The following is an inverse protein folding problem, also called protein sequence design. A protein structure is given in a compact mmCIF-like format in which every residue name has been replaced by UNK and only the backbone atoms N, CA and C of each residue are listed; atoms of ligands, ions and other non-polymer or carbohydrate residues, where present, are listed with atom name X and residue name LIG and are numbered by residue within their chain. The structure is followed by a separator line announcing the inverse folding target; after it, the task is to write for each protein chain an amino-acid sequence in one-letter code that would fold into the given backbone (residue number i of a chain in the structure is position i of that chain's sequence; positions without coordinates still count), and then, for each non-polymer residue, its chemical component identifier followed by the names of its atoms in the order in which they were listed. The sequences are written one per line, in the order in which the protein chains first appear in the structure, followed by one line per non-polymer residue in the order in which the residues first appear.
data_IF_846143019264
#
_entry.id   IF_846143019264
#
_cell.length_a   1.000
_cell.length_b   1.000
_cell.length_c   1.000
_cell.angle_alpha   90.00
_cell.angle_beta   90.00
_cell.angle_gamma   90.00
#
_symmetry.space_group_name_H-M   'P 1'
#
loop_
_entity.id
_entity.type
_entity.pdbx_description
1 polymer ?
#
# COMPACT_ATOMS: atom_id res chain seq x y z
N UNK A 1 47.74 -15.28 -2.06
CA UNK A 1 46.67 -15.53 -1.24
C UNK A 1 45.64 -14.93 -2.21
N UNK A 2 45.28 -15.62 -3.77
CA UNK A 2 43.94 -15.09 -4.43
C UNK A 2 42.67 -14.88 -3.34
N UNK A 3 42.33 -13.86 -2.70
CA UNK A 3 41.13 -13.82 -2.02
C UNK A 3 40.07 -14.40 -3.61
N UNK A 4 39.04 -14.63 -3.48
CA UNK A 4 38.51 -14.99 -4.39
C UNK A 4 37.11 -14.51 -3.49
N UNK A 5 36.35 -12.95 -3.72
CA UNK A 5 35.23 -12.36 -3.55
C UNK A 5 34.14 -13.18 -3.77
N UNK A 6 33.75 -13.84 -2.44
CA UNK A 6 32.48 -14.93 -2.80
C UNK A 6 31.51 -14.12 -2.79
N UNK A 7 31.02 -13.96 -3.85
CA UNK A 7 29.26 -13.32 -4.26
C UNK A 7 28.10 -13.78 -3.41
N UNK A 8 27.35 -13.18 -2.92
CA UNK A 8 26.48 -14.21 -2.42
C UNK A 8 25.00 -14.00 -2.87
N UNK A 9 24.31 -14.76 -2.59
CA UNK A 9 22.80 -14.71 -3.80
C UNK A 9 22.14 -14.39 -2.21
N UNK A 10 20.58 -13.57 -2.53
CA UNK A 10 19.79 -13.17 -1.54
C UNK A 10 18.70 -14.56 -1.60
N UNK A 11 18.93 -15.55 -2.22
CA UNK A 11 18.28 -17.19 -1.41
C UNK A 11 18.68 -17.46 -0.53
N UNK A 12 20.28 -17.06 -0.12
CA UNK A 12 21.38 -18.07 0.27
C UNK A 12 20.96 -16.87 1.97
N UNK A 13 20.92 -15.54 1.89
CA UNK A 13 21.36 -14.79 2.82
C UNK A 13 19.70 -14.32 3.54
N UNK A 14 18.90 -14.61 2.87
CA UNK A 14 17.42 -14.62 3.25
C UNK A 14 16.55 -15.79 2.23
N UNK A 15 16.57 -16.68 3.13
CA UNK A 15 15.96 -18.33 2.30
C UNK A 15 14.18 -18.41 2.22
N UNK A 16 13.75 -17.77 3.69
CA UNK A 16 12.70 -17.36 3.46
C UNK A 16 12.17 -16.49 4.18
N UNK A 17 10.67 -16.69 4.61
CA UNK A 17 10.70 -15.59 5.75
C UNK A 17 10.88 -15.12 6.88
N UNK A 18 11.03 -16.76 7.34
CA UNK A 18 11.17 -16.86 8.78
C UNK A 18 12.93 -16.46 8.98
N UNK A 19 13.58 -16.38 8.35
CA UNK A 19 15.17 -16.39 8.29
C UNK A 19 15.18 -14.41 8.40
N UNK A 20 14.11 -14.02 7.14
CA UNK A 20 13.90 -12.99 7.26
C UNK A 20 13.46 -12.10 8.24
N UNK A 21 12.03 -12.18 9.24
CA UNK A 21 11.80 -11.71 10.63
C UNK A 21 12.96 -11.84 11.41
N UNK A 22 13.41 -12.92 11.60
CA UNK A 22 14.83 -12.83 12.67
C UNK A 22 15.30 -12.07 12.52
N UNK A 23 16.12 -12.05 11.29
CA UNK A 23 17.21 -10.80 10.44
C UNK A 23 16.80 -9.36 10.84
N UNK A 24 15.34 -9.29 10.34
CA UNK A 24 14.49 -7.88 10.54
C UNK A 24 15.04 -7.28 12.16
N UNK A 25 14.37 -8.01 12.60
CA UNK A 25 15.08 -8.02 14.41
C UNK A 25 15.56 -8.09 14.90
N UNK A 26 16.91 -8.20 14.35
CA UNK A 26 18.43 -8.29 14.76
C UNK A 26 18.86 -6.86 14.38
N UNK A 27 18.40 -6.05 13.13
CA UNK A 27 18.86 -5.05 12.67
C UNK A 27 17.84 -4.26 13.19
N UNK A 28 16.32 -4.28 12.86
CA UNK A 28 15.48 -3.16 13.68
C UNK A 28 16.27 -1.97 14.99
N UNK A 29 15.97 -0.61 14.45
CA UNK A 29 16.36 0.33 15.72
C UNK A 29 14.80 -0.09 16.67
N UNK A 30 15.53 -0.22 18.17
CA UNK A 30 14.56 -0.56 19.55
C UNK A 30 13.20 -0.11 19.37
N UNK A 31 13.34 1.82 18.57
CA UNK A 31 12.03 2.30 18.41
C UNK A 31 11.43 2.19 17.34
N UNK A 32 10.97 0.37 16.87
CA UNK A 32 10.91 0.13 15.40
C UNK A 32 10.48 -1.27 15.47
N UNK A 33 10.58 -1.91 16.66
CA UNK A 33 9.87 -3.19 16.87
C UNK A 33 8.48 -3.33 15.86
N UNK A 34 8.16 -4.36 15.25
CA UNK A 34 7.33 -4.94 14.36
C UNK A 34 5.90 -4.30 14.53
N UNK A 35 5.73 -3.13 13.99
CA UNK A 35 4.29 -1.90 14.44
C UNK A 35 3.69 -2.38 13.04
N UNK A 36 4.18 -3.38 12.17
CA UNK A 36 3.38 -3.88 11.07
C UNK A 36 2.63 -5.15 10.99
N UNK A 37 1.62 -5.48 10.46
CA UNK A 37 0.85 -6.92 9.97
C UNK A 37 2.00 -8.15 10.10
N UNK A 38 2.37 -9.27 10.18
CA UNK A 38 2.80 -9.95 9.65
C UNK A 38 2.61 -10.16 8.43
N UNK A 39 1.49 -10.44 7.91
CA UNK A 39 0.84 -10.99 6.37
C UNK A 39 1.66 -10.20 5.79
N UNK A 40 1.51 -8.80 5.80
CA UNK A 40 2.08 -7.40 5.22
C UNK A 40 3.18 -7.39 4.89
N UNK A 41 4.14 -7.71 6.26
CA UNK A 41 5.83 -8.09 5.89
C UNK A 41 6.26 -9.40 5.11
N UNK A 42 5.34 -10.34 5.06
CA UNK A 42 5.54 -11.54 4.29
C UNK A 42 4.89 -10.93 2.82
N UNK A 43 4.36 -10.22 2.31
CA UNK A 43 3.86 -10.06 1.18
C UNK A 43 4.75 -8.87 0.46
N UNK A 44 5.56 -7.74 1.48
CA UNK A 44 7.11 -7.04 0.46
C UNK A 44 7.84 -7.57 0.85
N UNK A 45 8.24 -8.56 1.52
CA UNK A 45 9.39 -9.61 1.89
C UNK A 45 9.10 -10.42 0.24
N UNK A 46 8.26 -11.20 0.22
CA UNK A 46 7.76 -12.24 -1.05
C UNK A 46 8.21 -11.02 -2.79
N UNK A 47 7.45 -10.17 -2.90
CA UNK A 47 7.70 -9.16 -3.69
C UNK A 47 9.22 -9.17 -4.15
N UNK A 48 10.15 -8.71 -2.79
CA UNK A 48 11.31 -8.71 -3.44
C UNK A 48 11.97 -10.09 -3.81
N UNK A 49 12.07 -10.87 -2.89
CA UNK A 49 12.19 -12.22 -3.27
C UNK A 49 12.18 -12.75 -4.62
N UNK A 50 10.68 -12.67 -5.15
CA UNK A 50 10.30 -13.40 -6.72
C UNK A 50 11.17 -12.29 -7.66
N UNK A 51 11.72 -11.00 -7.23
CA UNK A 51 12.34 -10.77 -8.45
C UNK A 51 13.89 -10.69 -8.53
N UNK A 52 14.51 -10.79 -6.76
CA UNK A 52 15.96 -11.22 -6.57
C UNK A 52 16.76 -12.03 -6.11
N UNK A 53 16.12 -13.28 -5.72
CA UNK A 53 15.84 -14.57 -5.35
C UNK A 53 17.43 -15.30 -5.75
N UNK A 54 17.65 -15.05 -7.42
CA UNK A 54 18.97 -15.78 -7.41
C UNK A 54 20.00 -14.46 -8.51
N UNK A 55 19.61 -12.83 -7.67
CA UNK A 55 20.30 -12.20 -8.02
C UNK A 55 21.62 -12.19 -7.24
N UNK A 56 22.80 -11.99 -7.57
CA UNK A 56 24.21 -12.01 -6.79
C UNK A 56 23.86 -10.43 -5.78
N UNK A 57 24.25 -10.65 -5.08
CA UNK A 57 23.98 -9.52 -3.89
C UNK A 57 25.71 -8.69 -4.34
N UNK A 58 25.66 -6.75 -3.99
CA UNK A 58 26.67 -6.16 -4.79
C UNK A 58 27.65 -6.02 -3.54
N UNK A 59 27.63 -6.72 -2.28
CA UNK A 59 28.37 -6.63 -1.17
C UNK A 59 29.49 -8.26 -0.63
N UNK A 60 30.63 -7.63 -0.50
CA UNK A 60 31.82 -8.64 0.02
C UNK A 60 30.92 -9.01 1.35
N UNK A 61 30.31 -8.64 1.94
CA UNK A 61 30.48 -9.38 3.34
C UNK A 61 28.29 -9.20 3.39
N UNK A 62 27.89 -10.01 4.06
CA UNK A 62 26.30 -9.99 4.23
C UNK A 62 25.95 -9.39 5.12
N UNK A 63 26.58 -8.71 6.45
CA UNK A 63 26.42 -8.01 7.59
C UNK A 63 25.77 -6.33 6.39
N UNK A 64 26.60 -5.86 5.97
CA UNK A 64 26.67 -4.80 5.49
C UNK A 64 25.61 -4.73 4.01
N UNK A 65 25.33 -5.98 3.51
CA UNK A 65 24.18 -6.25 2.68
C UNK A 65 22.82 -5.99 3.55
N UNK A 66 22.58 -6.35 4.75
CA UNK A 66 21.41 -6.43 5.77
C UNK A 66 21.21 -5.41 6.56
N UNK A 67 22.59 -4.36 6.81
CA UNK A 67 21.95 -3.30 7.10
C UNK A 67 21.46 -2.02 6.05
N UNK A 68 22.33 -2.51 4.84
CA UNK A 68 21.49 -1.78 3.98
C UNK A 68 20.15 -2.10 3.07
N UNK A 69 19.97 -3.51 3.09
CA UNK A 69 18.46 -4.04 2.61
C UNK A 69 17.46 -3.50 3.98
N UNK A 70 17.68 -4.01 5.47
CA UNK A 70 16.61 -3.38 5.83
C UNK A 70 16.37 -2.06 6.02
N UNK A 71 17.58 -1.14 6.18
CA UNK A 71 17.28 0.60 6.01
C UNK A 71 16.16 0.81 4.92
N UNK A 72 16.50 0.25 3.82
CA UNK A 72 15.72 0.60 2.57
C UNK A 72 14.32 0.08 2.86
N UNK A 73 14.21 -1.02 3.53
CA UNK A 73 13.11 -1.46 3.61
C UNK A 73 12.14 -1.36 4.34
N UNK A 74 12.78 -0.65 6.15
CA UNK A 74 12.45 0.26 6.76
C UNK A 74 11.07 1.63 5.66
N UNK A 75 12.29 2.53 5.56
CA UNK A 75 12.31 3.60 4.85
C UNK A 75 10.82 3.32 3.83
N UNK A 76 10.84 2.26 2.58
CA UNK A 76 10.14 2.11 1.85
C UNK A 76 8.95 1.36 2.36
N UNK A 77 9.00 0.70 3.39
CA UNK A 77 7.51 -0.58 4.03
C UNK A 77 6.16 0.57 4.59
N UNK A 78 6.34 1.43 4.76
CA UNK A 78 5.45 1.80 5.57
C UNK A 78 4.93 2.61 4.42
N UNK A 79 5.52 3.54 3.41
CA UNK A 79 4.51 3.96 2.18
C UNK A 79 3.62 3.17 1.50
N UNK A 80 4.87 2.01 1.25
CA UNK A 80 4.34 0.83 0.28
C UNK A 80 2.89 0.29 1.26
N UNK A 81 2.57 0.13 2.32
CA UNK A 81 1.82 -0.87 2.98
C UNK A 81 0.64 0.19 3.02
N UNK A 82 1.04 1.57 2.81
CA UNK A 82 -0.35 2.82 3.12
C UNK A 82 -0.82 2.62 2.01
N UNK A 83 -0.17 2.81 0.69
CA UNK A 83 -0.56 2.66 -0.45
C UNK A 83 -1.49 0.84 -0.85
N UNK A 84 -0.84 -0.04 -0.07
CA UNK A 84 -1.67 -1.47 -0.26
C UNK A 84 -2.91 -1.32 0.26
N UNK A 85 -3.14 -0.76 1.23
CA UNK A 85 -4.38 -0.52 2.19
C UNK A 85 -5.53 0.57 1.67
N UNK A 86 -5.10 1.36 1.27
CA UNK A 86 -5.23 2.36 -0.14
C UNK A 86 -6.21 1.19 -0.90
N UNK A 87 -5.29 0.79 -1.47
CA UNK A 87 -5.59 -0.07 -3.00
C UNK A 87 -6.82 -1.13 -2.08
N UNK A 88 -6.74 -2.29 -1.15
CA UNK A 88 -7.33 -2.78 -0.45
C UNK A 88 -8.75 -2.32 -0.20
N UNK A 89 -8.79 -0.96 -0.17
CA UNK A 89 -10.23 -0.20 0.19
C UNK A 89 -10.91 0.23 -1.19
N UNK A 90 -10.01 0.69 -2.13
CA UNK A 90 -10.93 0.89 -3.08
C UNK A 90 -11.20 -0.40 -4.06
N UNK A 91 -10.67 -1.73 -3.71
CA UNK A 91 -11.01 -3.03 -4.36
C UNK A 91 -12.13 -3.44 -3.70
N UNK A 92 -12.56 -3.03 -2.40
CA UNK A 92 -13.28 -3.80 -1.72
C UNK A 92 -14.51 -2.50 -1.35
N UNK A 93 -14.72 -1.06 -1.89
CA UNK A 93 -16.05 -0.15 -2.22
C UNK A 93 -16.44 -0.36 -2.99
N UNK A 94 -18.22 -0.90 -2.77
CA UNK A 94 -19.16 -1.34 -3.73
C UNK A 94 -19.76 -0.11 -4.72
N UNK A 95 -19.83 -0.48 -5.59
CA UNK A 95 -20.62 0.61 -6.45
C UNK A 95 -21.92 1.43 -5.92
N UNK A 96 -22.35 1.13 -4.71
CA UNK A 96 -23.14 1.60 -4.24
C UNK A 96 -22.91 2.94 -3.44
N UNK A 97 -21.33 2.11 -2.23
CA UNK A 97 -21.18 3.08 -1.57
C UNK A 97 -20.26 4.06 -1.94
N UNK A 98 -19.66 3.97 -3.17
CA UNK A 98 -19.41 5.06 -4.39
C UNK A 98 -19.97 6.28 -4.71
N UNK A 99 -21.26 5.95 -4.46
CA UNK A 99 -21.96 6.65 -5.77
C UNK A 99 -23.21 7.68 -4.14
N UNK A 100 -23.14 7.16 -3.07
CA UNK A 100 -23.87 7.56 -1.52
C UNK A 100 -22.92 8.68 -0.78
N UNK A 101 -22.71 9.96 -1.03
CA UNK A 101 -22.06 10.93 0.03
C UNK A 101 -22.59 10.90 1.16
N UNK A 102 -23.69 11.34 1.51
CA UNK A 102 -24.08 11.46 2.71
C UNK A 102 -25.95 11.42 2.54
N UNK A 103 -26.61 10.43 3.57
CA UNK A 103 -27.92 10.21 3.54
C UNK A 103 -28.37 11.74 4.60
N UNK A 104 -28.89 12.53 4.08
CA UNK A 104 -29.49 13.81 5.01
C UNK A 104 -31.12 13.20 5.52
N UNK A 105 -31.54 12.64 6.10
CA UNK A 105 -32.67 12.68 6.22
C UNK A 105 -33.43 14.05 7.26
N UNK A 106 -33.68 14.89 6.46
CA UNK A 106 -34.25 16.23 7.61
C UNK A 106 -35.93 15.96 7.97
N UNK A 107 -36.47 15.83 8.58
CA UNK A 107 -37.39 15.87 9.57
C UNK A 107 -38.29 17.28 9.78
N UNK A 108 -38.92 17.61 9.18
CA UNK A 108 -39.53 18.87 9.08
C UNK A 108 -40.86 18.31 10.14
N UNK A 109 -41.00 18.99 11.27
CA UNK A 109 -42.40 18.94 12.19
C UNK A 109 -43.01 20.34 11.79
N UNK A 110 -43.76 20.43 10.77
CA UNK A 110 -44.46 21.78 10.86
C UNK A 110 -45.47 21.88 11.71
N UNK A 111 -45.34 22.32 12.93
CA UNK A 111 -46.63 22.40 13.78
C UNK A 111 -47.03 23.77 13.32
N UNK A 112 -48.64 23.68 12.53
CA UNK A 112 -48.90 25.05 12.88
C UNK A 112 -49.65 25.00 13.80
N UNK A 113 -49.00 26.80 14.53
CA UNK A 113 -49.72 27.34 15.63
C UNK A 113 -51.08 27.60 15.50
N UNK A 114 -52.03 26.80 14.99
CA UNK A 114 -53.42 26.54 15.40
C UNK A 114 -53.69 26.52 16.85
N UNK A 115 -54.00 27.79 17.71
CA UNK A 115 -54.38 27.55 19.01
C UNK A 115 -55.14 26.48 19.16
N UNK A 116 -54.82 25.30 19.74
CA UNK A 116 -55.95 24.55 20.03
C UNK A 116 -56.49 24.73 21.69
N UNK A 117 -57.52 25.02 21.93
CA UNK A 117 -58.85 26.10 22.89
C UNK A 117 -58.86 24.89 23.72
N UNK A 118 -58.20 23.40 23.67
CA UNK A 118 -58.45 22.32 24.64
C UNK A 118 -57.12 21.43 24.08
N UNK A 119 -56.24 21.03 24.95
CA UNK A 119 -54.86 20.38 24.54
C UNK A 119 -55.04 18.86 25.15
N UNK A 120 -56.19 18.75 26.05
CA UNK A 120 -56.10 17.32 26.50
C UNK A 120 -57.49 16.71 26.47
N UNK A 121 -57.99 16.96 24.95
CA UNK A 121 -58.98 16.39 24.66
C UNK A 121 -59.16 15.93 22.88
N UNK A 122 -57.90 16.53 22.07
CA UNK A 122 -57.81 16.43 20.83
C UNK A 122 -56.45 16.03 20.63
N UNK A 123 -55.98 14.86 19.29
CA UNK A 123 -55.24 14.09 19.26
C UNK A 123 -54.43 15.62 18.00
N UNK A 124 -53.55 15.78 18.00
CA UNK A 124 -52.89 16.41 17.34
C UNK A 124 -52.45 15.41 15.90
N UNK A 125 -52.72 16.08 14.47
CA UNK A 125 -52.38 15.51 13.16
C UNK A 125 -51.51 16.34 12.76
N UNK A 126 -50.22 15.69 12.21
CA UNK A 126 -49.67 16.03 11.09
C UNK A 126 -47.92 16.20 11.91
N UNK A 127 -47.27 14.89 10.68
CA UNK A 127 -45.78 14.67 10.62
C UNK A 127 -45.25 15.44 9.08
N UNK A 128 -45.78 16.35 8.84
CA UNK A 128 -46.44 16.24 7.55
C UNK A 128 -45.68 16.36 6.17
N UNK A 129 -44.05 15.89 6.78
CA UNK A 129 -43.13 16.23 5.38
C UNK A 129 -41.60 15.47 5.85
N UNK A 130 -41.09 14.42 5.33
CA UNK A 130 -39.93 13.70 5.87
C UNK A 130 -38.98 14.57 4.04
N UNK A 131 -38.26 15.05 4.01
CA UNK A 131 -37.09 15.00 2.96
C UNK A 131 -36.15 14.20 2.85
N UNK A 132 -36.02 13.10 2.11
CA UNK A 132 -34.67 12.17 1.68
C UNK A 132 -33.67 13.48 0.56
N UNK A 133 -32.62 13.87 1.26
CA UNK A 133 -31.69 14.39 -0.14
C UNK A 133 -30.70 13.59 -0.02
N UNK A 134 -30.13 13.11 -1.38
CA UNK A 134 -28.84 12.25 -1.28
C UNK A 134 -28.08 13.27 -2.52
N UNK A 135 -27.36 13.77 -1.67
CA UNK A 135 -26.11 14.79 -2.20
C UNK A 135 -24.99 13.55 -3.68
N UNK A 136 -24.45 13.87 -4.56
CA UNK A 136 -24.07 13.17 -5.15
C UNK A 136 -22.46 13.73 -5.70
N UNK A 137 -21.35 14.25 -4.92
CA UNK A 137 -20.02 14.89 -5.36
C UNK A 137 -18.93 14.47 -4.98
N UNK A 138 -18.14 14.38 -5.95
CA UNK A 138 -16.42 13.86 -5.83
C UNK A 138 -15.58 12.74 -5.15
N UNK A 139 -16.20 11.79 -5.02
CA UNK A 139 -15.82 10.57 -4.99
C UNK A 139 -15.16 9.77 -6.57
N UNK A 140 -16.36 9.80 -7.58
CA UNK A 140 -15.78 9.88 -8.83
C UNK A 140 -14.36 10.36 -9.23
N UNK A 141 -14.23 11.32 -8.84
CA UNK A 141 -13.09 12.26 -9.66
C UNK A 141 -11.67 11.79 -8.55
N UNK A 142 -11.93 10.94 -7.05
CA UNK A 142 -11.18 10.65 -5.93
C UNK A 142 -11.12 9.62 -6.59
N UNK A 143 -11.78 8.58 -7.48
CA UNK A 143 -11.64 7.17 -7.77
C UNK A 143 -10.78 7.14 -8.66
N UNK A 144 -11.31 8.09 -10.28
CA UNK A 144 -10.33 8.71 -10.92
C UNK A 144 -9.09 9.20 -10.69
N UNK A 145 -8.98 9.57 -9.71
CA UNK A 145 -7.31 9.55 -9.50
C UNK A 145 -6.59 8.57 -9.03
N UNK A 146 -7.37 7.93 -7.82
CA UNK A 146 -6.80 6.73 -7.33
C UNK A 146 -7.03 5.22 -8.64
N UNK A 147 -7.26 5.71 -9.86
CA UNK A 147 -7.44 4.63 -10.26
C UNK A 147 -6.32 4.94 -11.91
N UNK A 148 -6.17 6.38 -11.72
CA UNK A 148 -4.71 6.83 -12.88
C UNK A 148 -3.19 6.65 -11.61
N UNK A 149 -3.77 6.60 -10.39
CA UNK A 149 -2.66 6.52 -9.03
C UNK A 149 -2.22 4.92 -9.49
N UNK A 150 -3.30 3.72 -9.65
CA UNK A 150 -3.49 2.42 -9.83
C UNK A 150 -2.58 2.33 -11.13
N UNK A 151 -2.07 2.99 -11.81
CA UNK A 151 -1.62 2.49 -13.35
C UNK A 151 0.25 2.58 -12.61
N UNK A 152 0.23 3.00 -11.37
CA UNK A 152 1.78 3.11 -11.43
C UNK A 152 1.68 1.68 -10.30
N UNK A 153 2.92 0.74 -11.02
CA UNK A 153 3.04 -0.78 -10.36
C UNK A 153 3.56 -0.65 -9.21
N UNK A 154 2.72 -0.16 -8.05
CA UNK A 154 3.69 0.26 -6.30
C UNK A 154 4.38 -1.15 -5.95
N UNK A 155 4.06 -2.12 -6.47
CA UNK A 155 4.74 -2.92 -6.27
C UNK A 155 6.20 -3.18 -7.01
N UNK A 156 6.57 -2.70 -8.16
CA UNK A 156 7.51 -2.54 -8.91
C UNK A 156 8.18 -1.76 -8.21
N UNK A 157 7.90 -0.06 -7.95
CA UNK A 157 8.21 0.81 -7.40
C UNK A 157 8.97 0.48 -6.25
N UNK A 158 8.04 0.02 -5.38
CA UNK A 158 8.65 -0.55 -4.17
C UNK A 158 10.15 -1.49 -4.09
N UNK A 159 9.77 -2.89 -5.20
CA UNK A 159 10.78 -3.26 -5.15
C UNK A 159 12.19 -2.74 -6.25
N UNK A 160 12.14 -1.53 -6.89
CA UNK A 160 13.32 -1.10 -7.81
C UNK A 160 14.07 -0.44 -6.73
N UNK A 161 13.37 -0.05 -5.45
CA UNK A 161 14.47 0.87 -4.68
C UNK A 161 15.51 -0.11 -4.17
N UNK A 162 15.28 -1.96 -4.25
CA UNK A 162 16.51 -2.71 -4.07
C UNK A 162 17.14 -3.02 -4.86
N UNK A 163 17.55 -2.41 -5.86
CA UNK A 163 18.19 -2.29 -7.29
C UNK A 163 19.80 -2.82 -7.18
N UNK A 164 19.87 -1.26 -6.30
CA UNK A 164 21.23 -1.31 -5.98
C UNK A 164 21.67 -1.87 -5.25
N UNK A 165 21.25 -2.53 -4.69
CA UNK A 165 21.38 -3.77 -3.53
C UNK A 165 22.10 -5.15 -4.69
N UNK A 166 21.58 -5.41 -5.64
CA UNK A 166 21.94 -6.51 -6.60
C UNK A 166 22.98 -6.37 -7.81
N UNK A 167 23.64 -6.82 -8.31
CA UNK A 167 24.73 -7.02 -9.61
C UNK A 167 23.52 -7.03 -10.28
N UNK A 168 23.83 -5.99 -11.64
CA UNK A 168 22.88 -6.10 -12.74
C UNK A 168 24.18 -6.48 -13.88
N UNK A 169 24.02 -7.55 -14.34
CA UNK A 169 24.63 -8.00 -15.56
C UNK A 169 24.25 -7.23 -16.89
N UNK A 170 24.44 -6.54 -17.40
CA UNK A 170 24.04 -6.13 -18.77
C UNK A 170 24.90 -6.89 -19.40
N UNK A 171 23.93 -7.21 -20.40
CA UNK A 171 24.71 -7.97 -21.46
C UNK A 171 25.09 -7.10 -22.48
N UNK A 172 26.86 -7.02 -22.63
CA UNK A 172 26.95 -6.27 -23.41
C UNK A 172 26.99 -7.11 -24.69
N UNK A 173 25.66 -6.57 -25.42
CA UNK A 173 25.52 -6.42 -26.97
C UNK A 173 26.97 -6.00 -27.57
N UNK A 174 27.44 -6.56 -27.65
CA UNK A 174 28.82 -6.42 -28.79
C UNK A 174 28.11 -5.52 -30.10
N UNK A 175 28.33 -4.28 -30.17
CA UNK A 175 27.98 -3.86 -31.32
C UNK A 175 28.74 -3.97 -32.03
N UNK A 176 28.68 -5.02 -33.02
CA UNK A 176 29.50 -5.64 -34.10
C UNK A 176 29.52 -4.52 -35.21
N UNK A 177 30.22 -3.46 -35.56
CA UNK A 177 30.36 -2.37 -36.38
C UNK A 177 30.29 -3.11 -37.45
N UNK A 178 29.63 -3.40 -38.68
CA UNK A 178 29.29 -3.73 -39.45
C UNK A 178 30.49 -2.93 -40.85
N UNK A 179 31.35 -3.13 -40.49
CA UNK A 179 32.41 -2.25 -41.29
C UNK A 179 33.94 -2.43 -41.42
N UNK A 180 34.27 -3.45 -40.45
CA UNK A 180 35.64 -3.59 -40.48
C UNK A 180 35.61 -4.73 -41.15
N UNK A 181 35.60 -4.99 -42.81
CA UNK A 181 36.25 -5.83 -43.66
C UNK A 181 37.45 -5.19 -45.02
#
# INVERSE_FOLDING_TARGET
MEQYTRTFKLKDLLPDFDTFIIKYNCFAPEELEIVGDVAELKVAYNLVFSKYCQSSVAFDRPNDFYQHFFSIFWDEFDYFNEKLKLIKMLRHTTTTELLTEYETITNVASNNNEIVESPLSEVIPYISTQSSSTSKANKIAAIVRGIQAYRSNEGKYFVDKFKNLFLSIFPNYGVYYKGDE
#
